data_IF_352367417565
#
_entry.id   IF_352367417565
#
_cell.length_a   1.000
_cell.length_b   1.000
_cell.length_c   1.000
_cell.angle_alpha   90.00
_cell.angle_beta   90.00
_cell.angle_gamma   90.00
#
_symmetry.space_group_name_H-M   'P 1'
#
loop_
_entity.id
_entity.type
_entity.pdbx_description
1 polymer ?
#
# COMPACT_ATOMS: atom_id res chain seq x y z
N UNK A 1 3.42 -18.75 54.70
CA UNK A 1 2.20 -19.30 54.21
C UNK A 1 2.02 -18.43 52.64
N UNK A 2 2.21 -18.57 51.98
CA UNK A 2 2.81 -17.64 50.75
C UNK A 2 1.54 -17.96 49.28
N UNK A 3 0.19 -17.11 49.23
CA UNK A 3 -0.29 -17.54 48.07
C UNK A 3 -1.30 -16.06 47.88
N UNK A 4 -0.73 -15.21 47.57
CA UNK A 4 -1.48 -13.66 47.26
C UNK A 4 -0.63 -13.10 45.94
N UNK A 5 0.64 -13.77 45.16
CA UNK A 5 1.38 -13.25 44.31
C UNK A 5 0.78 -13.35 42.97
N UNK A 6 0.04 -14.36 42.70
CA UNK A 6 -0.17 -14.72 41.16
C UNK A 6 -1.48 -13.80 40.28
N UNK A 7 -2.25 -13.05 40.78
CA UNK A 7 -3.42 -12.42 40.23
C UNK A 7 -2.90 -10.85 40.25
N UNK A 8 -1.75 -10.27 40.20
CA UNK A 8 -1.99 -8.77 39.66
C UNK A 8 -1.09 -9.78 38.13
N UNK A 9 -0.48 -10.18 37.70
CA UNK A 9 0.25 -10.43 36.30
C UNK A 9 -0.44 -10.28 34.94
N UNK A 10 -1.81 -10.77 35.35
CA UNK A 10 -2.38 -10.43 34.31
C UNK A 10 -3.35 -9.36 34.22
N UNK A 11 -3.31 -8.63 34.77
CA UNK A 11 -4.70 -6.94 34.30
C UNK A 11 -3.36 -6.39 33.71
N UNK A 12 -1.81 -6.59 33.37
CA UNK A 12 -0.83 -5.46 32.46
C UNK A 12 -1.10 -6.08 31.11
N UNK A 13 -2.04 -6.56 30.45
CA UNK A 13 -1.78 -7.36 29.10
C UNK A 13 -3.16 -7.26 28.38
N UNK A 14 -3.67 -5.55 28.64
CA UNK A 14 -4.75 -4.63 28.50
C UNK A 14 -4.03 -4.31 27.31
N UNK A 15 -4.80 -4.38 25.64
CA UNK A 15 -4.56 -4.20 24.59
C UNK A 15 -5.23 -1.93 24.79
N UNK A 16 -4.51 -1.29 24.93
CA UNK A 16 -4.98 0.49 25.40
C UNK A 16 -5.69 0.50 23.95
N UNK A 17 -6.96 0.87 24.40
CA UNK A 17 -8.01 1.18 23.85
C UNK A 17 -8.04 2.94 23.09
N UNK A 18 -8.47 2.78 21.88
CA UNK A 18 -7.93 4.66 21.20
C UNK A 18 -8.74 5.28 22.08
N UNK A 19 -7.92 6.30 22.29
CA UNK A 19 -9.01 7.47 22.63
C UNK A 19 -9.38 8.83 21.78
N UNK A 20 -10.58 8.90 21.87
CA UNK A 20 -11.08 9.93 20.58
C UNK A 20 -10.90 11.28 22.04
N UNK A 21 -10.12 12.35 21.26
CA UNK A 21 -10.37 14.01 21.74
C UNK A 21 -12.01 13.90 21.62
N UNK A 22 -12.44 14.51 22.92
CA UNK A 22 -13.75 15.18 23.08
C UNK A 22 -13.66 16.69 21.35
N UNK A 23 -14.21 16.97 20.92
CA UNK A 23 -14.48 17.84 19.81
C UNK A 23 -13.59 17.38 18.83
N UNK A 24 -13.72 16.35 18.65
CA UNK A 24 -12.94 16.25 16.80
C UNK A 24 -13.57 16.59 16.22
N UNK A 25 -14.24 17.66 15.59
CA UNK A 25 -15.11 18.59 15.12
C UNK A 25 -14.50 19.13 13.76
N UNK A 26 -13.02 18.94 13.00
CA UNK A 26 -12.61 19.47 11.99
C UNK A 26 -13.13 18.05 11.03
N UNK A 27 -14.26 18.52 10.62
CA UNK A 27 -14.45 17.61 9.41
C UNK A 27 -13.71 18.21 8.27
N UNK A 28 -13.17 17.48 7.60
CA UNK A 28 -11.90 17.36 6.16
C UNK A 28 -13.31 17.65 5.94
N UNK A 29 -12.69 19.02 4.80
CA UNK A 29 -13.62 19.28 4.17
C UNK A 29 -14.10 18.09 3.02
N UNK A 30 -15.31 17.71 2.72
CA UNK A 30 -15.66 16.83 1.34
C UNK A 30 -15.07 17.73 0.23
N UNK A 31 -13.99 17.57 -0.26
CA UNK A 31 -13.49 18.26 -1.89
C UNK A 31 -14.22 16.69 -2.51
N UNK A 32 -15.14 16.74 -2.94
CA UNK A 32 -15.43 16.09 -4.17
C UNK A 32 -14.52 16.26 -5.35
N UNK A 33 -13.74 15.39 -5.44
CA UNK A 33 -12.71 15.14 -6.59
C UNK A 33 -12.32 13.99 -6.51
N UNK A 34 -12.57 13.57 -7.67
CA UNK A 34 -12.86 11.96 -8.13
C UNK A 34 -10.97 11.96 -8.65
N UNK A 35 -10.70 11.39 -7.95
CA UNK A 35 -9.09 11.20 -8.53
C UNK A 35 -8.25 10.18 -7.57
N UNK A 36 -7.24 9.10 -7.94
CA UNK A 36 -6.47 8.50 -7.72
C UNK A 36 -6.46 7.04 -6.78
N UNK A 37 -6.12 6.06 -6.94
CA UNK A 37 -4.99 5.20 -6.44
C UNK A 37 -5.50 4.91 -5.18
N UNK A 38 -5.50 3.34 -5.42
CA UNK A 38 -5.58 3.03 -3.75
C UNK A 38 -3.72 2.40 -3.35
N UNK A 39 -3.17 2.93 -3.13
CA UNK A 39 -2.04 2.21 -2.30
C UNK A 39 -1.92 2.34 -0.79
N UNK A 40 -2.28 1.53 0.15
CA UNK A 40 -2.71 1.82 1.62
C UNK A 40 -1.03 1.24 2.06
N UNK A 41 -0.23 1.92 2.63
CA UNK A 41 0.76 1.27 3.38
C UNK A 41 0.34 1.79 5.00
N UNK A 42 1.33 0.23 5.88
CA UNK A 42 0.92 0.88 7.37
C UNK A 42 2.07 1.57 7.93
N UNK A 43 2.55 1.79 9.04
CA UNK A 43 3.68 2.33 9.52
C UNK A 43 4.36 1.49 9.93
N UNK A 44 5.74 2.37 9.42
CA UNK A 44 7.08 1.66 10.22
C UNK A 44 7.83 1.07 8.72
N UNK A 45 8.23 2.16 8.35
CA UNK A 45 10.05 2.53 8.50
C UNK A 45 10.11 3.84 7.54
N UNK A 46 11.01 4.84 7.86
CA UNK A 46 11.06 6.02 7.12
C UNK A 46 12.88 5.38 6.23
N UNK A 47 12.60 4.57 5.32
CA UNK A 47 12.73 5.05 3.53
C UNK A 47 12.12 5.86 2.92
N UNK A 48 13.08 7.01 3.05
CA UNK A 48 12.37 7.78 2.23
C UNK A 48 13.12 7.45 0.35
N UNK A 49 12.30 6.63 0.45
CA UNK A 49 11.74 6.05 -1.27
C UNK A 49 11.32 7.33 -1.73
N UNK A 50 12.82 8.08 -2.66
CA UNK A 50 12.48 9.18 -3.63
C UNK A 50 11.33 8.65 -4.20
N UNK A 51 10.36 8.26 -4.26
CA UNK A 51 9.37 7.98 -5.73
C UNK A 51 9.38 9.43 -6.71
N UNK A 52 9.95 8.88 -7.49
CA UNK A 52 10.12 9.62 -8.90
C UNK A 52 8.26 10.11 -8.71
N UNK A 53 8.05 11.47 -9.02
CA UNK A 53 6.27 12.26 -9.62
C UNK A 53 6.35 11.61 -10.76
N UNK A 54 7.06 11.35 -11.59
CA UNK A 54 7.02 11.32 -13.11
C UNK A 54 6.98 9.29 -13.69
N UNK A 55 5.85 8.69 -14.05
CA UNK A 55 6.03 7.32 -14.44
C UNK A 55 7.02 7.31 -15.37
N UNK A 56 8.25 6.30 -14.94
CA UNK A 56 9.03 5.75 -15.24
C UNK A 56 8.76 5.47 -16.81
N UNK A 57 9.87 5.93 -18.28
CA UNK A 57 9.47 5.11 -19.29
C UNK A 57 9.90 4.28 -19.68
N UNK A 58 9.64 3.44 -20.89
CA UNK A 58 10.24 2.08 -21.12
C UNK A 58 11.99 2.32 -21.79
N UNK A 59 12.45 2.92 -21.88
CA UNK A 59 13.73 3.29 -22.27
C UNK A 59 14.57 3.56 -20.70
N UNK A 60 14.02 4.11 -19.54
CA UNK A 60 14.67 4.56 -18.02
C UNK A 60 14.69 3.26 -17.51
N UNK A 61 14.04 2.13 -17.82
CA UNK A 61 13.89 0.66 -16.99
C UNK A 61 14.93 -0.34 -17.24
N UNK A 62 15.53 -0.64 -16.33
CA UNK A 62 16.57 -1.57 -16.02
C UNK A 62 16.42 -2.98 -17.12
N UNK A 63 17.29 -3.18 -17.60
CA UNK A 63 17.34 -4.46 -18.61
C UNK A 63 16.79 -5.61 -18.50
N UNK A 64 16.36 -5.89 -17.20
CA UNK A 64 15.43 -6.96 -16.86
C UNK A 64 13.62 -6.48 -16.45
N UNK A 65 13.06 -5.67 -16.83
CA UNK A 65 12.01 -5.04 -17.06
C UNK A 65 11.49 -4.84 -18.56
N UNK A 66 12.88 -4.89 -18.63
CA UNK A 66 12.44 -4.02 -20.70
C UNK A 66 11.21 -5.23 -21.33
N UNK A 67 10.32 -4.82 -21.75
CA UNK A 67 9.46 -5.73 -22.60
C UNK A 67 10.35 -6.44 -23.77
N UNK A 68 10.09 -7.81 -24.01
CA UNK A 68 10.20 -7.97 -24.97
C UNK A 68 9.81 -8.14 -26.36
N UNK A 69 11.04 -8.06 -27.10
CA UNK A 69 10.54 -7.64 -28.87
C UNK A 69 9.50 -8.59 -29.30
N UNK A 70 8.20 -8.39 -29.91
CA UNK A 70 7.52 -8.51 -30.50
C UNK A 70 7.37 -9.40 -30.97
N UNK A 71 7.21 -11.05 -31.48
CA UNK A 71 7.00 -12.04 -32.25
C UNK A 71 6.36 -12.12 -33.19
N UNK A 72 6.55 -12.52 -34.52
CA UNK A 72 5.97 -13.29 -35.63
C UNK A 72 4.51 -13.49 -35.13
N UNK A 73 4.26 -14.54 -34.55
CA UNK A 73 3.37 -15.21 -34.09
C UNK A 73 2.54 -14.40 -33.11
N UNK A 74 3.46 -14.01 -32.47
CA UNK A 74 2.60 -12.79 -31.25
C UNK A 74 1.78 -11.90 -32.44
N UNK A 75 2.35 -11.14 -33.34
CA UNK A 75 1.95 -10.00 -34.35
C UNK A 75 0.57 -10.63 -34.98
N UNK A 76 0.65 -12.47 -35.36
CA UNK A 76 -0.47 -12.88 -36.49
C UNK A 76 -1.74 -12.80 -35.30
N UNK A 77 -1.13 -13.35 -34.04
CA UNK A 77 -2.16 -13.19 -32.93
C UNK A 77 -3.12 -11.95 -32.36
N UNK A 78 -1.93 -10.96 -32.51
CA UNK A 78 -2.76 -9.45 -32.65
C UNK A 78 -3.47 -9.03 -33.44
N UNK A 79 -3.50 -9.73 -34.71
CA UNK A 79 -3.53 -9.33 -35.90
C UNK A 79 -4.83 -9.99 -36.21
N UNK A 80 -4.95 -11.41 -35.37
CA UNK A 80 -6.74 -12.10 -35.68
C UNK A 80 -7.29 -11.56 -34.11
N UNK A 81 -6.90 -10.84 -33.31
CA UNK A 81 -7.86 -10.91 -31.76
C UNK A 81 -7.45 -12.25 -30.99
N UNK A 82 -6.81 -12.84 -31.48
CA UNK A 82 -7.08 -13.99 -30.34
C UNK A 82 -6.79 -15.67 -30.75
N UNK A 83 -6.57 -16.70 -30.15
CA UNK A 83 -6.85 -18.06 -30.95
C UNK A 83 -8.09 -18.41 -31.25
N UNK A 84 -8.25 -19.15 -32.81
CA UNK A 84 -9.14 -19.43 -33.32
C UNK A 84 -10.08 -20.53 -32.72
#
# INVERSE_FOLDING_TARGET
>A
MVFRTIIAQVADKRVPLIKFRKGGGQLLPSSSSRHSQTHQAGPNSTLVESQPTGAIEDWELPSRYKRLPITADEMEYINRGGPA
#
